data_IF_033572669765
#
_entry.id   IF_033572669765
#
_cell.length_a   1.000
_cell.length_b   1.000
_cell.length_c   1.000
_cell.angle_alpha   90.00
_cell.angle_beta   90.00
_cell.angle_gamma   90.00
#
_symmetry.space_group_name_H-M   'P 1'
#
loop_
_entity.id
_entity.type
_entity.pdbx_description
1 polymer ?
#
# COMPACT_ATOMS: atom_id res chain seq x y z
N UNK A 1 34.89 -3.44 55.92
CA UNK A 1 35.28 -3.25 54.38
C UNK A 1 35.60 -3.84 53.21
N UNK A 2 34.41 -2.93 52.35
CA UNK A 2 34.20 -3.28 50.89
C UNK A 2 34.14 -4.93 50.43
N UNK A 3 33.51 -5.72 49.41
CA UNK A 3 32.72 -4.80 48.23
C UNK A 3 30.88 -5.74 48.21
N UNK A 4 30.46 -4.99 48.11
CA UNK A 4 28.98 -5.05 47.45
C UNK A 4 28.95 -5.25 45.64
N UNK A 5 28.66 -5.78 44.84
CA UNK A 5 28.69 -5.96 43.60
C UNK A 5 27.30 -5.46 43.08
N UNK A 6 27.59 -4.23 42.48
CA UNK A 6 26.61 -3.30 41.88
C UNK A 6 26.23 -3.63 40.46
N UNK A 7 25.15 -4.70 40.15
CA UNK A 7 24.17 -4.95 39.35
C UNK A 7 23.43 -4.02 38.75
N UNK A 8 24.09 -3.49 37.44
CA UNK A 8 23.51 -2.46 36.89
C UNK A 8 22.87 -3.00 35.63
N UNK A 9 20.94 -3.03 36.11
CA UNK A 9 20.27 -3.35 35.09
C UNK A 9 19.65 -2.20 34.23
N UNK A 10 20.62 -2.30 33.01
CA UNK A 10 20.10 -1.57 31.80
C UNK A 10 18.78 -1.59 31.42
N UNK A 11 17.28 -1.01 31.75
CA UNK A 11 16.11 -1.04 31.78
C UNK A 11 16.21 -0.14 30.07
N UNK A 12 16.28 -0.84 29.06
CA UNK A 12 16.22 -0.54 27.57
C UNK A 12 14.61 -0.22 27.23
N UNK A 13 14.40 1.19 27.31
CA UNK A 13 13.41 2.22 27.13
C UNK A 13 12.90 1.73 25.88
N UNK A 14 12.24 0.89 25.05
CA UNK A 14 11.78 0.77 23.73
C UNK A 14 10.62 1.92 23.74
N UNK A 15 10.80 3.02 22.82
CA UNK A 15 10.07 3.97 22.22
C UNK A 15 9.43 3.29 21.31
N UNK A 16 7.95 3.01 21.85
CA UNK A 16 7.18 2.76 20.55
C UNK A 16 6.90 4.29 19.87
N UNK A 17 7.49 4.79 18.61
CA UNK A 17 7.05 5.22 17.77
C UNK A 17 5.57 4.83 17.20
N UNK A 18 4.74 4.70 17.83
CA UNK A 18 3.25 4.46 17.32
C UNK A 18 3.08 5.94 16.80
N UNK A 19 3.23 5.94 15.04
CA UNK A 19 2.79 6.99 14.36
C UNK A 19 1.71 7.79 14.35
N UNK A 20 1.68 9.27 14.00
CA UNK A 20 0.95 9.74 14.18
C UNK A 20 -0.43 9.18 13.23
N UNK A 21 -1.63 8.84 13.83
CA UNK A 21 -2.70 8.92 12.96
C UNK A 21 -3.46 10.55 12.32
N UNK A 22 -2.70 11.10 11.62
CA UNK A 22 -3.44 12.66 11.25
C UNK A 22 -4.71 12.36 10.31
N UNK A 23 -5.80 12.97 11.28
CA UNK A 23 -7.21 12.94 10.73
C UNK A 23 -7.60 13.37 9.52
N UNK A 24 -6.69 13.52 8.70
CA UNK A 24 -7.20 14.08 7.35
C UNK A 24 -7.68 13.16 6.66
N UNK A 25 -8.29 13.31 5.57
CA UNK A 25 -9.53 12.29 5.02
C UNK A 25 -8.27 11.96 3.78
N UNK A 26 -8.29 10.34 3.48
CA UNK A 26 -7.31 10.26 2.31
C UNK A 26 -7.41 10.56 1.43
N UNK A 27 -6.27 10.66 0.73
CA UNK A 27 -6.64 11.14 -1.35
C UNK A 27 -6.60 10.25 -1.42
N UNK A 28 -6.91 10.59 -2.96
CA UNK A 28 -6.99 8.98 -3.97
C UNK A 28 -6.16 8.02 -3.81
N UNK A 29 -4.76 8.31 -3.86
CA UNK A 29 -4.32 7.54 -3.74
C UNK A 29 -3.72 6.72 -2.70
N UNK A 30 -3.71 7.45 -1.43
CA UNK A 30 -4.38 6.55 -0.59
C UNK A 30 -5.70 5.58 -0.39
N UNK A 31 -6.41 6.01 -0.76
CA UNK A 31 -7.66 4.77 -1.16
C UNK A 31 -7.61 3.57 -2.11
N UNK A 32 -6.60 4.06 -2.90
CA UNK A 32 -6.11 2.72 -3.69
C UNK A 32 -5.13 1.96 -3.23
N UNK A 33 -4.55 2.45 -2.32
CA UNK A 33 -3.37 1.27 -0.73
C UNK A 33 -4.22 0.62 -0.13
N UNK A 34 -5.48 1.60 0.09
CA UNK A 34 -6.27 1.24 1.34
C UNK A 34 -7.31 -0.62 0.38
N UNK A 35 -8.04 -0.32 -1.23
CA UNK A 35 -7.76 -0.88 -2.22
C UNK A 35 -7.28 -2.83 -1.98
N UNK A 36 -5.91 -2.18 -2.23
CA UNK A 36 -4.71 -3.31 -2.15
C UNK A 36 -4.95 -4.00 -0.46
N UNK A 37 -5.15 -3.14 0.63
CA UNK A 37 -4.81 -3.47 1.80
C UNK A 37 -6.09 -4.56 1.85
N UNK A 38 -7.36 -4.31 1.58
CA UNK A 38 -8.49 -5.17 1.15
C UNK A 38 -8.31 -6.43 0.85
N UNK A 39 -7.71 -6.40 -0.88
CA UNK A 39 -7.36 -7.57 -1.51
C UNK A 39 -6.50 -8.19 -0.68
N UNK A 40 -5.29 -7.69 0.15
CA UNK A 40 -4.65 -8.55 1.07
C UNK A 40 -4.83 -9.54 2.04
N UNK A 41 -6.24 -9.20 2.60
CA UNK A 41 -6.76 -9.36 3.73
C UNK A 41 -7.82 -10.55 3.34
N UNK A 42 -8.24 -10.36 1.76
CA UNK A 42 -9.62 -11.23 1.25
C UNK A 42 -8.63 -12.54 1.19
N UNK A 43 -9.86 -13.53 2.04
CA UNK A 43 -9.41 -15.26 2.35
C UNK A 43 -9.36 -15.74 1.03
N UNK A 44 -10.53 -15.11 0.20
CA UNK A 44 -10.35 -15.59 -1.60
C UNK A 44 -8.98 -15.38 -2.54
N UNK A 45 -8.37 -14.23 -2.18
CA UNK A 45 -6.84 -13.64 -2.60
C UNK A 45 -6.14 -15.22 -3.81
N UNK A 46 -6.33 -15.89 -2.38
CA UNK A 46 -4.89 -16.63 -3.19
C UNK A 46 -5.76 -17.69 -4.15
N UNK A 47 -7.10 -17.70 -4.47
CA UNK A 47 -7.73 -18.72 -5.49
C UNK A 47 -8.13 -17.62 -6.60
N UNK A 48 -7.38 -15.88 -6.53
CA UNK A 48 -7.64 -15.51 -7.59
C UNK A 48 -6.92 -14.99 -8.91
N UNK A 49 -7.38 -15.09 -9.68
CA UNK A 49 -6.29 -14.98 -10.99
C UNK A 49 -5.55 -13.88 -10.87
N UNK A 50 -4.95 -13.42 -11.47
CA UNK A 50 -4.38 -11.78 -12.20
C UNK A 50 -5.77 -10.92 -12.27
N UNK A 51 -6.49 -11.46 -13.18
CA UNK A 51 -7.82 -10.29 -14.14
C UNK A 51 -8.21 -10.56 -12.46
N UNK A 52 -8.83 -11.66 -11.74
CA UNK A 52 -10.04 -11.34 -10.92
C UNK A 52 -9.61 -10.73 -9.51
N UNK A 53 -8.21 -10.34 -9.59
CA UNK A 53 -7.36 -9.32 -8.70
C UNK A 53 -7.62 -8.11 -9.41
N UNK A 54 -7.92 -7.55 -10.64
CA UNK A 54 -7.48 -6.27 -10.74
C UNK A 54 -8.60 -6.26 -11.08
N UNK A 55 -9.89 -6.76 -11.50
CA UNK A 55 -11.30 -6.75 -11.36
C UNK A 55 -11.81 -6.21 -10.02
N UNK A 56 -11.18 -6.84 -8.85
CA UNK A 56 -11.51 -6.36 -7.62
C UNK A 56 -11.03 -5.11 -7.15
N UNK A 57 -9.94 -4.51 -7.59
CA UNK A 57 -9.59 -3.42 -7.42
C UNK A 57 -10.26 -2.53 -8.16
N UNK A 58 -10.44 -2.46 -9.84
CA UNK A 58 -10.84 -1.59 -10.63
C UNK A 58 -12.68 -1.01 -10.59
N UNK A 59 -13.63 -2.62 -9.84
CA UNK A 59 -14.92 -2.32 -9.28
C UNK A 59 -14.89 -1.20 -8.36
N UNK A 60 -13.78 -1.05 -6.77
CA UNK A 60 -13.83 -0.13 -6.20
C UNK A 60 -13.43 1.10 -6.63
N UNK A 61 -12.57 0.98 -7.39
CA UNK A 61 -12.08 2.43 -8.06
C UNK A 61 -13.10 3.54 -8.75
N UNK A 62 -13.79 2.41 -9.74
CA UNK A 62 -14.81 2.44 -10.16
C UNK A 62 -16.09 3.37 -9.33
N UNK A 63 -16.29 2.48 -8.44
CA UNK A 63 -17.73 2.33 -7.17
C UNK A 63 -17.36 3.84 -6.62
N UNK A 64 -16.12 4.33 -5.85
CA UNK A 64 -15.79 5.14 -5.01
C UNK A 64 -15.22 6.57 -5.54
N UNK A 65 -14.64 6.26 -6.68
CA UNK A 65 -13.52 7.49 -7.19
C UNK A 65 -13.81 7.67 -8.71
N UNK A 66 -15.24 7.78 -8.41
CA UNK A 66 -15.61 7.66 -10.39
C UNK A 66 -15.03 9.28 -11.31
N UNK A 67 -14.46 9.08 -11.76
CA UNK A 67 -14.04 10.10 -12.84
C UNK A 67 -12.21 10.52 -11.91
N UNK A 68 -11.80 9.99 -11.58
CA UNK A 68 -10.71 10.35 -10.75
C UNK A 68 -9.37 10.05 -11.93
N UNK A 69 -8.78 10.76 -12.12
CA UNK A 69 -7.34 10.78 -12.48
C UNK A 69 -6.22 9.43 -12.11
N UNK A 70 -7.20 8.73 -10.65
CA UNK A 70 -5.97 8.18 -10.09
C UNK A 70 -6.89 6.17 -10.93
N UNK A 71 -8.27 6.63 -10.97
CA UNK A 71 -8.82 5.75 -11.75
C UNK A 71 -8.12 5.29 -13.05
N UNK A 72 -8.14 6.31 -13.95
CA UNK A 72 -7.37 6.30 -15.30
C UNK A 72 -5.33 5.60 -15.12
N UNK A 73 -5.18 6.12 -14.16
CA UNK A 73 -3.77 5.83 -14.04
C UNK A 73 -3.27 4.58 -13.32
N UNK A 74 -4.26 4.03 -12.80
CA UNK A 74 -4.49 2.51 -12.58
C UNK A 74 -4.80 1.86 -13.52
N UNK A 75 -6.03 2.14 -14.12
CA UNK A 75 -6.16 0.96 -15.36
C UNK A 75 -4.82 0.59 -16.10
N UNK A 76 -4.26 2.19 -16.67
CA UNK A 76 -2.48 2.11 -17.52
C UNK A 76 -1.90 1.28 -16.92
N UNK A 77 -1.40 1.47 -15.61
CA UNK A 77 -0.99 0.58 -14.99
C UNK A 77 -0.87 -0.46 -15.06
N UNK A 78 -2.27 -1.75 -14.67
CA UNK A 78 -2.67 -2.67 -14.98
C UNK A 78 -2.62 -3.56 -15.96
N UNK A 79 -1.92 -2.65 -17.23
CA UNK A 79 -1.37 -3.18 -18.76
C UNK A 79 -0.02 -3.50 -18.49
N UNK A 80 0.83 -2.81 -17.33
CA UNK A 80 2.38 -2.92 -17.58
C UNK A 80 2.79 -3.53 -17.17
N UNK A 81 3.90 -4.19 -17.39
CA UNK A 81 5.27 -5.06 -17.09
C UNK A 81 4.51 -5.54 -15.57
N UNK A 82 4.34 -6.20 -14.88
CA UNK A 82 3.69 -6.67 -13.51
C UNK A 82 4.72 -6.25 -12.86
N UNK A 83 6.01 -6.33 -12.80
CA UNK A 83 7.07 -6.18 -11.29
C UNK A 83 7.27 -4.73 -11.34
N UNK A 84 6.66 -3.75 -13.04
CA UNK A 84 6.74 -2.63 -12.40
C UNK A 84 6.03 -1.65 -12.26
N UNK A 85 4.70 -2.56 -11.70
CA UNK A 85 3.64 -1.53 -11.56
C UNK A 85 3.15 -0.79 -10.96
N UNK A 86 4.26 -1.46 -9.71
CA UNK A 86 3.86 -0.48 -8.42
C UNK A 86 5.10 0.98 -8.61
N UNK A 87 6.01 0.25 -8.79
CA UNK A 87 7.11 1.55 -9.71
C UNK A 87 6.78 3.16 -10.44
N UNK A 88 5.46 2.53 -11.28
CA UNK A 88 5.34 3.52 -12.25
C UNK A 88 3.87 4.03 -11.20
N UNK A 89 3.32 3.27 -10.99
CA UNK A 89 1.94 3.70 -9.78
C UNK A 89 2.08 4.92 -8.77
N UNK A 90 3.89 4.26 -7.77
CA UNK A 90 4.30 5.60 -7.12
C UNK A 90 4.61 6.51 -7.50
N UNK A 91 5.71 6.61 -8.29
CA UNK A 91 5.99 7.42 -9.66
C UNK A 91 5.13 8.62 -9.82
N UNK A 92 3.83 8.19 -10.27
CA UNK A 92 2.39 9.35 -10.43
C UNK A 92 2.20 9.45 -9.53
N UNK A 93 1.85 8.70 -8.73
CA UNK A 93 1.23 9.33 -6.79
C UNK A 93 1.87 10.37 -6.57
N UNK A 94 4.13 10.04 -6.04
CA UNK A 94 4.69 11.54 -5.61
C UNK A 94 4.94 12.47 -6.61
N UNK A 95 4.56 12.30 -8.19
CA UNK A 95 4.49 13.79 -8.46
C UNK A 95 3.02 14.11 -8.34
N UNK A 96 1.90 14.21 -8.73
CA UNK A 96 0.73 14.38 -8.13
C UNK A 96 0.76 15.41 -6.76
N UNK A 97 1.07 14.43 -5.89
CA UNK A 97 1.16 14.65 -4.17
C UNK A 97 1.89 15.56 -3.67
N UNK A 98 3.05 15.45 -4.84
CA UNK A 98 4.08 16.59 -4.32
C UNK A 98 5.27 15.67 -3.14
N UNK A 99 4.99 14.73 -2.47
CA UNK A 99 5.71 14.32 -1.45
C UNK A 99 5.53 12.64 -1.80
N UNK A 100 6.53 11.99 -0.83
CA UNK A 100 6.96 10.81 -0.60
C UNK A 100 5.57 9.87 -0.75
N UNK A 101 5.26 8.75 -1.10
CA UNK A 101 3.80 8.08 -1.13
C UNK A 101 4.54 6.39 -1.24
N UNK A 102 3.76 5.63 -0.22
CA UNK A 102 4.53 4.18 -0.19
C UNK A 102 3.34 3.70 0.34
N UNK A 103 2.93 2.24 -0.68
CA UNK A 103 2.31 1.64 -0.17
C UNK A 103 2.85 0.21 -0.02
N UNK A 104 2.93 -0.63 1.00
CA UNK A 104 3.13 -2.17 1.47
C UNK A 104 2.70 -2.98 0.38
N UNK A 105 1.23 -2.76 0.76
CA UNK A 105 0.15 -4.07 0.38
C UNK A 105 0.16 -3.59 -1.36
N UNK A 106 0.48 -2.90 -2.13
CA UNK A 106 0.05 -2.20 -3.04
C UNK A 106 1.54 -2.79 -3.30
N UNK A 107 2.75 -2.94 -3.03
CA UNK A 107 3.92 -3.07 -3.83
C UNK A 107 3.84 -4.51 -3.54
N UNK A 108 3.71 -5.11 -2.78
CA UNK A 108 3.41 -6.78 -2.73
C UNK A 108 2.48 -7.54 -3.64
N UNK A 109 1.48 -6.67 -4.12
CA UNK A 109 0.32 -7.28 -4.77
C UNK A 109 0.10 -6.84 -6.50
N UNK A 110 0.43 -5.46 -6.67
CA UNK A 110 0.57 -5.40 -7.61
C UNK A 110 0.82 -6.16 -9.02
N UNK A 111 2.50 -6.85 -8.85
CA UNK A 111 2.64 -7.80 -9.67
C UNK A 111 2.14 -9.02 -9.94
N UNK A 112 0.95 -9.12 -9.04
CA UNK A 112 0.13 -9.92 -9.26
C UNK A 112 -1.48 -10.09 -9.49
N UNK A 113 -1.86 -8.43 -9.71
CA UNK A 113 -3.24 -7.93 -9.82
C UNK A 113 -2.89 -6.85 -11.16
N UNK A 114 -3.34 -7.31 -11.98
CA UNK A 114 -3.49 -6.40 -13.57
C UNK A 114 -3.90 -7.47 -14.49
N UNK A 115 -3.86 -7.19 -15.80
CA UNK A 115 -4.38 -7.85 -17.03
C UNK A 115 -3.02 -8.52 -17.99
N UNK A 116 -3.09 -9.53 -18.13
CA UNK A 116 -2.23 -10.54 -18.94
C UNK A 116 -2.20 -10.39 -20.19
N UNK A 117 -1.46 -9.51 -21.26
CA UNK A 117 -1.25 -9.33 -22.70
C UNK A 117 -0.66 -10.49 -23.50
#
# INVERSE_FOLDING_TARGET
MNYLRNSILLLVVTSSLYGCVDNEKPNDFDMVCQYFQELDKADSKSAMSLDQRNKFITERLNKNLPSSSVTVSWEAVSYAVPEDRYEIFKTGAEAELGKEWDCPAMQKLAPLTGIEE
#
